data_IF_054570297100
#
_entry.id   IF_054570297100
#
_cell.length_a   1.000
_cell.length_b   1.000
_cell.length_c   1.000
_cell.angle_alpha   90.00
_cell.angle_beta   90.00
_cell.angle_gamma   90.00
#
_symmetry.space_group_name_H-M   'P 1'
#
loop_
_entity.id
_entity.type
_entity.pdbx_description
1 polymer ?
#
# COMPACT_ATOMS: atom_id res chain seq x y z
N UNK A 1 -5.59 -9.56 -32.06
CA UNK A 1 -6.43 -9.04 -30.45
C UNK A 1 -4.89 -8.82 -29.70
N UNK A 2 -4.89 -7.50 -29.30
CA UNK A 2 -3.87 -7.20 -28.13
C UNK A 2 -4.21 -7.70 -26.83
N UNK A 3 -3.17 -8.36 -26.70
CA UNK A 3 -2.97 -9.28 -25.27
C UNK A 3 -3.88 -8.70 -24.13
N UNK A 4 -4.72 -9.40 -23.59
CA UNK A 4 -5.17 -7.69 -22.30
C UNK A 4 -4.14 -7.81 -21.16
N UNK A 5 -3.84 -6.81 -20.93
CA UNK A 5 -2.70 -6.40 -19.37
C UNK A 5 -3.50 -6.29 -18.47
N UNK A 6 -2.35 -7.12 -17.45
CA UNK A 6 -2.65 -7.52 -16.35
C UNK A 6 -2.82 -6.14 -15.26
N UNK A 7 -3.21 -6.16 -14.27
CA UNK A 7 -3.88 -5.29 -12.89
C UNK A 7 -3.20 -6.16 -11.88
N UNK A 8 -2.01 -4.98 -11.15
CA UNK A 8 -0.90 -5.48 -10.00
C UNK A 8 -1.10 -4.82 -9.23
N UNK A 9 -1.54 -4.90 -7.47
CA UNK A 9 -1.38 -4.82 -6.42
C UNK A 9 -0.82 -5.28 -5.56
N UNK A 10 -0.28 -3.85 -4.61
CA UNK A 10 0.83 -4.60 -3.76
C UNK A 10 0.57 -3.73 -2.89
N UNK A 11 1.07 -3.65 -1.32
CA UNK A 11 1.59 -2.51 -0.32
C UNK A 11 2.64 -2.75 0.77
N UNK A 12 2.24 -1.82 1.84
CA UNK A 12 3.47 -1.99 2.70
C UNK A 12 5.09 -1.92 2.30
N UNK A 13 5.85 -1.83 1.55
CA UNK A 13 7.31 -1.66 1.33
C UNK A 13 8.12 -0.83 2.36
N UNK A 14 7.07 0.48 2.93
CA UNK A 14 7.63 0.82 4.36
C UNK A 14 9.34 0.92 4.03
N UNK A 15 9.77 1.64 2.40
CA UNK A 15 10.79 2.15 1.93
C UNK A 15 11.85 2.85 2.82
N UNK A 16 12.87 2.89 3.76
CA UNK A 16 13.79 3.84 4.30
C UNK A 16 13.68 3.36 5.86
N UNK A 17 12.79 2.76 6.17
CA UNK A 17 12.41 1.86 7.65
C UNK A 17 13.91 2.00 8.06
N UNK A 18 14.24 2.35 9.48
CA UNK A 18 15.54 2.19 10.26
C UNK A 18 15.29 0.77 11.03
N UNK A 19 14.08 0.21 11.11
CA UNK A 19 13.88 -0.96 11.64
C UNK A 19 14.01 -2.68 10.14
N UNK A 20 14.98 -2.19 9.29
CA UNK A 20 15.13 -2.82 8.31
C UNK A 20 16.56 -2.31 8.07
N UNK A 21 17.48 -3.77 8.20
CA UNK A 21 19.11 -3.70 8.25
C UNK A 21 19.01 -3.83 6.89
N UNK A 22 18.73 -3.71 5.76
CA UNK A 22 18.53 -4.46 4.24
C UNK A 22 17.99 -3.20 3.36
N UNK A 23 17.42 -2.06 3.95
CA UNK A 23 16.66 -1.49 2.94
C UNK A 23 17.21 -0.70 1.39
N UNK A 24 18.34 -1.05 1.14
CA UNK A 24 18.21 -0.74 -0.30
C UNK A 24 18.26 -2.13 -1.03
N UNK A 25 18.86 -3.16 -0.45
CA UNK A 25 18.02 -4.38 -0.97
C UNK A 25 16.74 -4.49 -1.17
N UNK A 26 15.78 -4.05 -0.40
CA UNK A 26 13.84 -4.19 -0.15
C UNK A 26 14.01 -3.21 -1.46
N UNK A 27 14.43 -2.30 -1.94
CA UNK A 27 13.87 -1.17 -2.63
C UNK A 27 14.55 -2.00 -3.97
N UNK A 28 15.67 -2.06 -4.09
CA UNK A 28 16.24 -2.73 -5.24
C UNK A 28 15.27 -4.06 -5.81
N UNK A 29 14.97 -4.68 -5.34
CA UNK A 29 13.73 -6.27 -5.52
C UNK A 29 12.73 -5.50 -5.35
N UNK A 30 11.88 -4.67 -4.89
CA UNK A 30 11.21 -3.93 -5.40
C UNK A 30 10.92 -3.45 -6.73
N UNK A 31 11.81 -2.77 -7.21
CA UNK A 31 12.02 -1.94 -8.42
C UNK A 31 12.17 -3.03 -9.57
N UNK A 32 12.90 -4.29 -9.16
CA UNK A 32 12.96 -5.28 -10.39
C UNK A 32 11.87 -6.16 -10.47
N UNK A 33 10.67 -6.31 -9.10
CA UNK A 33 9.90 -6.73 -9.47
C UNK A 33 8.82 -5.76 -10.48
N UNK A 34 8.83 -4.41 -10.52
CA UNK A 34 7.90 -3.41 -10.84
C UNK A 34 8.55 -3.33 -12.51
N UNK A 35 10.06 -3.59 -12.50
CA UNK A 35 10.63 -3.93 -14.17
C UNK A 35 9.70 -5.04 -14.53
N UNK A 36 9.90 -6.39 -14.18
CA UNK A 36 9.43 -7.36 -14.78
C UNK A 36 8.24 -7.22 -15.47
N UNK A 37 7.15 -6.79 -14.75
CA UNK A 37 5.73 -5.98 -15.28
C UNK A 37 5.53 -4.52 -16.02
N UNK A 38 6.44 -4.40 -16.10
CA UNK A 38 6.21 -3.30 -16.49
C UNK A 38 5.32 -2.93 -18.06
N UNK A 39 6.04 -3.99 -19.00
CA UNK A 39 5.23 -4.40 -20.53
C UNK A 39 4.34 -5.41 -20.25
N UNK A 40 3.67 -5.74 -19.08
CA UNK A 40 2.36 -6.61 -19.01
C UNK A 40 1.41 -5.88 -18.10
N UNK A 41 1.57 -4.83 -17.47
CA UNK A 41 0.75 -3.93 -16.52
C UNK A 41 0.16 -2.82 -17.90
N UNK A 42 -1.13 -2.88 -17.42
CA UNK A 42 -2.55 -1.89 -17.63
C UNK A 42 -2.17 -0.78 -16.87
N UNK A 43 -2.53 -1.73 -15.14
CA UNK A 43 -2.35 -0.63 -14.08
C UNK A 43 -1.32 -0.86 -13.12
N UNK A 44 -0.95 -0.70 -12.04
CA UNK A 44 -0.09 -1.31 -10.82
C UNK A 44 -0.97 -0.22 -9.63
N UNK A 45 -1.67 -1.01 -8.61
CA UNK A 45 -1.90 -0.11 -7.67
C UNK A 45 -1.58 -0.13 -6.38
N UNK A 46 -0.56 0.92 -5.69
CA UNK A 46 -0.22 0.70 -4.58
C UNK A 46 -0.37 1.36 -3.10
N UNK A 47 -1.21 0.39 -2.77
CA UNK A 47 -2.53 -0.38 -1.45
C UNK A 47 -1.65 0.60 -0.16
N UNK A 48 -0.66 1.60 -0.15
CA UNK A 48 -0.28 2.19 0.96
C UNK A 48 0.85 2.14 2.24
N UNK A 49 1.69 2.73 2.85
CA UNK A 49 2.41 2.44 3.55
C UNK A 49 3.58 2.01 2.21
N UNK A 50 3.89 2.62 1.59
CA UNK A 50 5.32 1.94 0.71
C UNK A 50 6.21 3.51 0.92
N UNK A 51 6.24 4.18 1.64
CA UNK A 51 6.96 4.74 2.77
C UNK A 51 7.22 4.47 4.25
N UNK A 52 8.25 4.24 4.78
CA UNK A 52 7.86 4.41 6.33
C UNK A 52 7.35 5.69 7.30
N UNK A 53 8.17 6.34 6.44
CA UNK A 53 7.48 8.13 6.32
C UNK A 53 7.71 8.99 5.40
N UNK A 54 6.82 9.39 5.23
CA UNK A 54 6.82 10.89 4.09
C UNK A 54 6.29 12.16 4.18
N UNK A 55 6.77 13.08 4.60
CA UNK A 55 6.61 14.27 4.34
C UNK A 55 6.82 15.29 3.09
N UNK A 56 6.08 15.72 3.30
CA UNK A 56 6.31 17.12 1.68
C UNK A 56 6.25 18.39 2.16
N UNK A 57 7.91 19.14 2.47
CA UNK A 57 7.99 20.21 2.56
C UNK A 57 7.36 21.35 1.36
N UNK A 58 7.40 22.66 1.70
CA UNK A 58 7.46 23.44 0.52
C UNK A 58 8.30 23.49 -0.98
N UNK A 59 9.27 22.98 -0.40
CA UNK A 59 10.66 23.07 -1.29
C UNK A 59 11.68 21.84 -0.93
N UNK A 60 11.21 20.63 -0.14
CA UNK A 60 11.84 19.52 -0.02
C UNK A 60 11.39 18.63 0.44
N UNK A 61 11.57 17.17 -0.31
CA UNK A 61 11.03 16.07 0.09
C UNK A 61 12.22 14.86 0.77
N UNK A 62 11.60 14.07 1.29
CA UNK A 62 12.87 13.02 1.86
C UNK A 62 13.87 12.51 1.12
N UNK A 63 15.15 12.40 1.63
CA UNK A 63 16.11 12.03 0.61
C UNK A 63 16.07 10.53 0.33
N UNK A 64 16.44 9.79 -0.55
CA UNK A 64 15.98 8.58 -0.97
C UNK A 64 15.19 8.14 -1.80
N UNK A 65 15.27 6.89 -1.93
CA UNK A 65 14.22 6.45 -2.94
C UNK A 65 14.28 6.51 -4.70
N UNK A 66 15.19 7.23 -4.56
CA UNK A 66 15.09 7.66 -6.18
C UNK A 66 15.53 6.31 -7.25
N UNK A 67 15.07 5.00 -6.87
CA UNK A 67 15.52 3.75 -7.88
C UNK A 67 13.64 3.91 -8.07
N UNK A 68 12.88 3.26 -6.50
CA UNK A 68 11.35 3.36 -6.74
C UNK A 68 10.93 4.35 -7.81
N UNK A 69 11.19 6.02 -7.15
CA UNK A 69 10.52 6.90 -8.40
C UNK A 69 10.72 7.04 -9.02
N UNK A 70 11.82 6.73 -9.56
CA UNK A 70 12.24 6.69 -11.04
C UNK A 70 11.69 5.59 -11.57
N UNK A 71 11.48 4.39 -11.20
CA UNK A 71 11.10 3.12 -11.61
C UNK A 71 9.13 3.48 -12.14
N UNK A 72 8.71 4.03 -11.02
CA UNK A 72 7.29 4.50 -10.88
C UNK A 72 6.85 6.09 -12.50
N UNK A 73 7.65 6.86 -12.51
CA UNK A 73 7.94 7.37 -13.22
C UNK A 73 8.21 6.83 -14.39
N UNK A 74 8.76 5.47 -15.05
CA UNK A 74 9.28 4.84 -15.93
C UNK A 74 7.77 4.28 -16.31
N UNK A 75 6.96 3.76 -15.54
CA UNK A 75 5.94 3.18 -15.47
C UNK A 75 5.06 3.68 -16.25
N UNK A 76 4.87 5.25 -15.53
CA UNK A 76 3.68 5.91 -16.28
C UNK A 76 3.91 6.44 -17.85
N UNK A 77 5.34 6.81 -17.90
CA UNK A 77 5.82 7.51 -19.19
C UNK A 77 5.91 5.99 -20.01
N UNK A 78 5.48 4.76 -19.62
CA UNK A 78 5.25 3.45 -20.77
C UNK A 78 3.82 3.83 -20.61
N UNK A 79 2.99 4.72 -20.07
CA UNK A 79 1.21 4.75 -20.15
C UNK A 79 0.64 3.32 -19.38
N UNK A 80 1.79 2.87 -18.21
CA UNK A 80 0.99 2.12 -17.14
C UNK A 80 0.39 3.23 -16.18
N UNK A 81 -0.82 3.01 -15.99
CA UNK A 81 -1.57 3.56 -14.85
C UNK A 81 -1.47 3.41 -13.34
N UNK A 82 -0.45 4.15 -12.89
CA UNK A 82 0.12 3.98 -11.23
C UNK A 82 -0.91 4.67 -10.71
N UNK A 83 -1.67 3.83 -9.51
CA UNK A 83 -2.19 4.04 -8.15
C UNK A 83 -1.40 4.43 -6.79
N UNK A 84 -1.50 5.68 -6.39
CA UNK A 84 -1.27 5.54 -4.66
C UNK A 84 -1.79 5.71 -3.77
N UNK A 85 -2.34 4.63 -3.53
CA UNK A 85 -3.33 5.22 -1.34
C UNK A 85 -2.12 5.60 -0.61
N UNK A 86 -3.19 6.17 0.16
CA UNK A 86 -2.25 6.43 1.47
C UNK A 86 -2.84 5.82 2.30
N UNK A 87 -1.72 5.42 2.90
CA UNK A 87 -1.28 4.42 4.20
C UNK A 87 -1.30 5.19 5.61
N UNK A 88 -0.82 5.12 6.92
CA UNK A 88 -0.74 5.53 7.77
C UNK A 88 0.71 5.87 7.93
N UNK A 89 1.70 5.66 7.63
CA UNK A 89 3.05 6.18 7.43
C UNK A 89 3.30 7.21 6.52
N UNK A 90 2.51 7.01 5.36
CA UNK A 90 2.75 7.95 4.13
C UNK A 90 1.88 9.01 4.24
N UNK A 91 0.87 9.15 5.27
CA UNK A 91 0.04 9.83 5.60
C UNK A 91 -0.43 11.08 5.27
N UNK A 92 1.10 11.84 4.84
CA UNK A 92 1.28 13.29 4.71
C UNK A 92 2.38 13.51 3.30
N UNK A 93 1.57 12.44 2.23
CA UNK A 93 1.90 12.31 0.95
C UNK A 93 1.04 14.23 0.43
N UNK A 94 1.83 15.10 -0.25
CA UNK A 94 1.19 15.92 -0.80
C UNK A 94 1.05 15.76 -2.11
N UNK A 95 1.73 16.60 -3.63
CA UNK A 95 1.04 16.70 -4.64
C UNK A 95 2.57 15.79 -5.68
N UNK A 96 3.44 15.38 -4.80
CA UNK A 96 4.77 15.39 -5.11
C UNK A 96 4.99 14.16 -6.25
N UNK A 97 4.68 13.42 -5.77
CA UNK A 97 4.30 12.19 -6.59
C UNK A 97 3.62 12.50 -7.51
N UNK A 98 2.06 13.12 -7.49
CA UNK A 98 1.39 13.75 -8.88
C UNK A 98 2.44 14.06 -9.75
N UNK A 99 2.72 15.23 -9.74
CA UNK A 99 3.44 16.34 -10.61
C UNK A 99 4.54 15.83 -11.30
N UNK A 100 5.46 14.93 -10.10
CA UNK A 100 7.16 14.38 -10.79
C UNK A 100 7.23 13.00 -11.05
N UNK A 101 6.07 11.92 -10.88
CA UNK A 101 6.07 10.76 -10.93
C UNK A 101 4.69 10.13 -11.87
N UNK A 102 4.05 11.10 -12.11
CA UNK A 102 2.84 11.04 -12.84
C UNK A 102 1.50 10.04 -12.24
N UNK A 103 1.93 9.95 -11.22
CA UNK A 103 0.62 8.43 -10.23
C UNK A 103 -0.66 9.34 -9.71
N UNK A 104 -1.69 8.66 -9.93
CA UNK A 104 -2.93 9.46 -9.41
C UNK A 104 -2.77 8.63 -7.68
N UNK A 105 -3.34 9.59 -6.49
CA UNK A 105 -3.10 9.71 -5.31
C UNK A 105 -4.67 9.30 -4.63
N UNK A 106 -4.77 8.16 -4.22
CA UNK A 106 -5.82 8.15 -3.64
C UNK A 106 -6.12 7.87 -1.70
N UNK A 107 -6.60 9.34 -1.51
CA UNK A 107 -6.79 9.56 0.00
C UNK A 107 -8.04 9.26 0.81
N UNK A 108 -8.34 8.28 0.28
CA UNK A 108 -9.86 7.59 0.72
C UNK A 108 -9.98 6.09 0.07
N UNK A 109 -11.10 5.18 0.48
CA UNK A 109 -10.95 4.09 -0.23
C UNK A 109 -11.61 4.44 -1.57
N UNK A 110 -11.51 3.71 -2.40
CA UNK A 110 -12.10 3.48 -3.95
C UNK A 110 -12.70 2.43 -4.05
N UNK A 111 -13.94 2.24 -4.66
CA UNK A 111 -14.29 1.39 -5.60
C UNK A 111 -14.53 1.53 -6.93
N UNK A 112 -14.39 0.71 -7.37
CA UNK A 112 -14.41 0.49 -8.64
C UNK A 112 -14.69 -0.31 -9.50
N UNK A 113 -14.66 -0.23 -11.18
CA UNK A 113 -14.78 -1.28 -12.00
C UNK A 113 -13.68 -1.68 -12.73
N UNK A 114 -12.84 -2.62 -12.85
CA UNK A 114 -11.50 -3.30 -13.54
C UNK A 114 -12.12 -4.50 -14.33
N UNK A 115 -12.10 -4.35 -15.42
CA UNK A 115 -12.39 -5.56 -16.54
C UNK A 115 -13.78 -6.26 -15.83
N UNK A 116 -14.98 -5.53 -15.69
CA UNK A 116 -16.34 -5.45 -15.26
C UNK A 116 -16.60 -6.42 -14.23
N UNK A 117 -15.48 -6.16 -12.88
CA UNK A 117 -15.30 -6.70 -11.89
C UNK A 117 -15.32 -5.41 -10.85
N UNK A 118 -16.09 -5.47 -10.12
CA UNK A 118 -16.01 -4.19 -8.66
C UNK A 118 -15.74 -4.96 -7.77
N UNK A 119 -14.54 -3.75 -7.50
CA UNK A 119 -13.34 -3.77 -6.42
C UNK A 119 -13.92 -3.06 -5.75
N UNK A 120 -13.51 -3.28 -4.26
CA UNK A 120 -13.25 -2.06 -3.21
C UNK A 120 -11.37 -2.14 -2.64
N UNK A 121 -10.66 -1.19 -2.93
CA UNK A 121 -8.99 -0.87 -2.92
C UNK A 121 -8.73 0.18 -1.47
N UNK A 122 -8.24 -0.19 -0.88
CA UNK A 122 -7.93 0.68 0.47
C UNK A 122 -6.44 -0.11 1.25
N UNK A 123 -6.09 1.54 2.11
CA UNK A 123 -4.93 0.27 2.57
C UNK A 123 -5.36 -0.52 3.90
N UNK A 124 -6.24 0.21 4.50
CA UNK A 124 -7.06 -0.85 5.60
C UNK A 124 -7.13 0.04 6.74
N UNK A 125 -6.18 0.70 7.02
CA UNK A 125 -6.14 1.62 8.60
C UNK A 125 -7.19 1.91 8.83
N UNK A 126 -7.80 1.98 9.87
CA UNK A 126 -9.38 2.57 10.57
C UNK A 126 -10.49 1.89 9.91
N UNK A 127 -10.01 1.13 9.35
CA UNK A 127 -11.65 0.09 8.40
C UNK A 127 -11.45 -0.73 9.96
N UNK A 128 -13.01 -1.24 9.95
CA UNK A 128 -12.79 -2.59 11.45
C UNK A 128 -12.11 -2.37 12.55
N UNK A 129 -11.77 -1.13 13.03
CA UNK A 129 -10.78 -1.38 14.22
C UNK A 129 -12.04 -0.23 14.85
N UNK A 130 -12.41 -0.47 16.19
CA UNK A 130 -12.77 0.30 17.25
C UNK A 130 -12.07 0.94 18.08
N UNK A 131 -10.69 1.02 17.60
CA UNK A 131 -9.83 1.87 19.00
C UNK A 131 -10.30 3.22 18.55
N UNK A 132 -10.93 3.70 19.44
CA UNK A 132 -10.92 5.26 19.51
C UNK A 132 -9.66 6.03 20.07
N UNK A 133 -8.36 5.25 19.97
CA UNK A 133 -7.14 5.94 20.11
C UNK A 133 -6.53 6.17 18.86
N UNK A 134 -6.45 5.02 17.91
CA UNK A 134 -6.27 5.10 16.71
C UNK A 134 -6.92 5.95 15.83
N UNK A 135 -8.09 6.00 15.87
CA UNK A 135 -9.37 7.31 15.41
C UNK A 135 -8.67 8.41 15.63
N UNK A 136 -8.32 8.87 16.72
CA UNK A 136 -7.82 10.20 17.60
C UNK A 136 -6.32 10.46 16.83
N UNK A 137 -5.11 9.38 16.64
CA UNK A 137 -4.41 9.98 16.35
C UNK A 137 -4.77 10.12 15.06
N UNK A 138 -5.19 9.50 13.96
CA UNK A 138 -5.30 9.52 12.60
C UNK A 138 -5.94 10.77 12.58
N UNK A 139 -7.29 11.68 13.39
CA UNK A 139 -7.49 13.01 12.95
C UNK A 139 -6.67 13.68 13.35
N UNK A 140 -5.55 13.19 14.75
CA UNK A 140 -4.70 14.46 14.41
C UNK A 140 -3.87 14.56 13.63
N UNK A 141 -3.45 13.35 13.35
CA UNK A 141 -2.40 13.41 11.74
C UNK A 141 -2.85 13.97 10.31
N UNK A 142 -4.38 14.32 10.20
CA UNK A 142 -5.13 14.44 9.25
C UNK A 142 -5.26 16.42 9.00
N UNK A 143 -4.96 16.67 10.51
CA UNK A 143 -5.00 17.92 10.96
C UNK A 143 -4.58 19.33 10.54
N UNK A 144 -4.70 19.31 9.39
CA UNK A 144 -4.09 20.61 8.52
C UNK A 144 -3.41 22.05 9.43
N UNK A 145 -4.23 22.05 10.63
CA UNK A 145 -3.23 22.90 11.62
C UNK A 145 -1.82 22.02 12.40
N UNK A 146 -1.71 21.42 12.61
CA UNK A 146 -0.88 20.30 13.25
C UNK A 146 0.12 19.97 11.79
N UNK A 147 0.00 19.80 10.60
CA UNK A 147 0.88 20.06 9.26
C UNK A 147 1.55 20.82 9.25
N UNK A 148 0.78 22.53 9.29
CA UNK A 148 1.33 23.31 9.11
C UNK A 148 2.53 23.87 10.60
N UNK A 149 2.29 23.54 11.38
CA UNK A 149 2.93 23.46 12.77
C UNK A 149 4.44 22.66 12.50
N UNK A 150 4.32 21.66 11.90
CA UNK A 150 4.56 20.55 11.69
C UNK A 150 5.75 20.96 10.35
N UNK A 151 5.42 21.63 9.50
CA UNK A 151 5.91 22.02 8.38
C UNK A 151 6.93 23.23 8.81
N UNK A 152 6.87 23.65 10.21
CA UNK A 152 7.28 24.87 10.42
C UNK A 152 8.95 24.39 11.15
N UNK A 153 8.94 23.25 11.48
CA UNK A 153 10.33 22.32 12.20
C UNK A 153 11.13 22.11 10.76
N UNK A 154 12.51 22.77 11.34
CA UNK A 154 13.57 22.08 10.34
C UNK A 154 13.38 20.83 9.68
N UNK A 155 13.31 20.21 8.47
CA UNK A 155 13.00 19.24 7.93
C UNK A 155 13.97 17.63 8.61
N UNK A 156 15.03 18.23 9.34
CA UNK A 156 15.86 17.32 9.86
C UNK A 156 15.75 16.68 10.98
N UNK A 157 15.01 17.54 11.73
CA UNK A 157 14.46 16.91 12.90
C UNK A 157 13.20 16.62 12.97
N UNK A 158 12.41 17.13 11.94
CA UNK A 158 11.09 16.49 12.05
C UNK A 158 10.99 15.05 10.92
N UNK A 159 11.65 15.50 10.21
CA UNK A 159 12.13 13.50 9.39
C UNK A 159 12.39 12.55 10.32
N UNK A 160 13.45 13.39 10.90
CA UNK A 160 14.20 12.18 12.20
C UNK A 160 13.29 11.68 13.47
N UNK A 161 12.46 12.83 13.88
CA UNK A 161 11.52 12.46 14.66
C UNK A 161 10.22 11.24 14.15
N UNK A 162 10.13 11.78 12.59
CA UNK A 162 9.14 10.48 12.19
C UNK A 162 9.44 9.14 11.77
N UNK A 163 10.67 8.82 11.27
CA UNK A 163 11.34 7.94 10.90
C UNK A 163 11.28 7.11 12.53
N UNK A 164 11.78 7.73 13.77
CA UNK A 164 12.20 7.24 15.42
C UNK A 164 10.77 6.76 15.59
N UNK A 165 9.62 7.66 15.54
CA UNK A 165 8.27 7.31 15.60
C UNK A 165 7.65 6.14 15.27
N UNK A 166 7.97 5.92 13.48
CA UNK A 166 7.76 4.45 12.95
C UNK A 166 8.27 3.55 13.26
N UNK A 167 9.90 3.60 13.94
CA UNK A 167 10.40 2.48 14.44
C UNK A 167 10.44 2.14 15.70
N UNK A 168 9.94 3.02 16.52
CA UNK A 168 9.31 2.67 17.69
C UNK A 168 7.84 2.23 17.80
N UNK A 169 7.33 2.15 16.85
CA UNK A 169 6.10 1.64 16.64
C UNK A 169 5.64 0.42 16.35
N UNK A 170 7.13 0.24 15.08
CA UNK A 170 6.94 -1.37 14.62
C UNK A 170 7.87 -2.14 15.55
N UNK A 171 8.83 -1.30 16.59
CA UNK A 171 9.53 -2.68 17.39
C UNK A 171 8.39 -2.77 18.77
N UNK A 172 7.69 -1.80 18.79
CA UNK A 172 6.43 -2.29 19.74
C UNK A 172 5.69 -3.49 19.46
N UNK A 173 5.11 -3.08 17.83
CA UNK A 173 4.06 -4.52 17.34
C UNK A 173 4.94 -6.04 17.99
N UNK A 174 6.51 -5.39 17.30
CA UNK A 174 7.43 -6.91 17.61
C UNK A 174 7.65 -7.67 19.31
N UNK A 175 6.86 -7.45 19.83
CA UNK A 175 7.17 -8.08 20.80
C UNK A 175 7.30 -9.45 20.99
N UNK A 176 8.02 -9.79 19.59
CA UNK A 176 8.70 -11.32 19.32
C UNK A 176 7.52 -11.67 18.66
N UNK A 177 5.97 -11.68 18.40
CA UNK A 177 5.12 -12.28 17.36
C UNK A 177 4.80 -11.02 15.98
N UNK A 178 5.32 -11.95 14.96
CA UNK A 178 4.86 -11.88 13.45
C UNK A 178 3.27 -11.29 13.91
N UNK A 179 2.89 -10.69 13.02
CA UNK A 179 1.50 -10.64 12.82
C UNK A 179 0.83 -12.08 12.14
N UNK A 180 -0.03 -12.48 12.89
CA UNK A 180 -0.97 -13.34 13.03
C UNK A 180 -2.30 -13.16 12.27
N UNK A 181 -2.67 -14.03 11.33
CA UNK A 181 -4.35 -14.22 10.90
C UNK A 181 -5.16 -14.09 12.58
N UNK A 182 -6.23 -13.26 12.85
CA UNK A 182 -6.58 -13.82 13.96
C UNK A 182 -8.52 -14.86 13.82
N UNK A 183 -8.27 -14.86 12.94
CA UNK A 183 -9.63 -15.84 12.24
C UNK A 183 -10.73 -14.99 11.64
N UNK A 184 -11.47 -15.46 11.11
CA UNK A 184 -12.44 -15.13 10.20
C UNK A 184 -13.26 -13.89 11.30
N UNK A 185 -13.88 -14.32 12.11
CA UNK A 185 -14.54 -13.90 13.06
C UNK A 185 -13.54 -12.67 14.27
N UNK A 186 -12.57 -12.19 13.94
CA UNK A 186 -12.03 -11.78 14.91
C UNK A 186 -10.97 -10.63 13.89
N UNK A 187 -10.81 -11.06 12.45
CA UNK A 187 -9.75 -10.05 11.97
C UNK A 187 -10.82 -8.69 11.29
N UNK A 188 -10.24 -7.71 12.09
CA UNK A 188 -10.91 -6.18 11.56
C UNK A 188 -11.23 -5.84 10.12
N UNK A 189 -10.45 -6.24 8.98
CA UNK A 189 -10.45 -6.50 7.84
C UNK A 189 -11.67 -7.25 6.83
N UNK A 190 -12.00 -8.50 7.81
CA UNK A 190 -12.10 -9.34 7.31
C UNK A 190 -14.13 -9.06 7.15
N UNK A 191 -14.08 -8.45 9.26
CA UNK A 191 -15.55 -8.03 9.61
C UNK A 191 -15.74 -7.06 8.64
N UNK A 192 -15.08 -5.87 8.86
CA UNK A 192 -15.71 -4.46 7.40
C UNK A 192 -16.17 -5.09 6.07
N UNK A 193 -15.06 -5.73 5.79
CA UNK A 193 -15.69 -6.55 4.35
C UNK A 193 -17.19 -7.19 4.57
N UNK A 194 -17.42 -7.75 5.46
CA UNK A 194 -18.46 -9.01 5.34
C UNK A 194 -19.96 -8.04 5.99
N UNK A 195 -19.85 -6.59 6.61
CA UNK A 195 -20.58 -5.96 6.91
C UNK A 195 -20.69 -5.29 5.91
N UNK A 196 -19.90 -4.53 5.19
CA UNK A 196 -19.96 -3.48 4.14
C UNK A 196 -20.97 -4.62 2.43
N UNK A 197 -20.41 -5.84 2.67
CA UNK A 197 -20.96 -6.45 1.41
C UNK A 197 -23.05 -6.54 1.95
N UNK A 198 -23.00 -6.29 2.98
CA UNK A 198 -24.71 -6.45 2.89
C UNK A 198 -25.58 -4.61 2.35
N UNK A 199 -24.55 -4.02 2.09
CA UNK A 199 -24.70 -2.97 1.66
C UNK A 199 -24.41 -3.10 0.07
N UNK A 200 -23.08 -3.33 -0.28
CA UNK A 200 -22.80 -2.94 -1.03
C UNK A 200 -22.58 -4.78 -2.03
N UNK A 201 -23.73 -5.21 -2.08
CA UNK A 201 -23.38 -7.18 -2.61
C UNK A 201 -22.69 -7.26 -4.07
N UNK A 202 -22.32 -6.03 -4.53
CA UNK A 202 -21.48 -6.47 -6.16
C UNK A 202 -20.09 -6.83 -5.95
N UNK A 203 -19.65 -5.80 -4.82
CA UNK A 203 -18.16 -6.02 -4.64
C UNK A 203 -17.66 -7.27 -5.05
N UNK A 204 -17.05 -7.81 -5.84
CA UNK A 204 -16.38 -8.53 -6.30
C UNK A 204 -14.62 -9.16 -5.50
N UNK A 205 -14.07 -7.89 -5.46
CA UNK A 205 -12.83 -8.42 -4.28
C UNK A 205 -12.63 -7.01 -3.70
N UNK A 206 -12.03 -7.82 -2.38
CA UNK A 206 -11.69 -6.41 -1.48
C UNK A 206 -10.30 -6.47 -1.53
N UNK A 207 -9.37 -5.45 -1.51
CA UNK A 207 -8.00 -5.75 -1.49
C UNK A 207 -7.68 -4.57 -0.57
N UNK A 208 -6.84 -4.96 0.35
CA UNK A 208 -6.03 -4.41 1.46
C UNK A 208 -4.55 -4.50 1.85
N UNK A 209 -3.80 -3.47 2.33
CA UNK A 209 -2.77 -3.63 3.51
C UNK A 209 -2.83 -3.83 4.92
N UNK A 210 -1.87 -3.12 5.51
CA UNK A 210 -2.00 -2.85 6.60
C UNK A 210 -1.71 -3.88 7.71
N UNK A 211 -2.04 -4.83 7.51
CA UNK A 211 -1.80 -6.02 8.49
C UNK A 211 -0.45 -6.65 8.37
N UNK A 212 -0.10 -6.82 7.29
CA UNK A 212 1.10 -7.25 7.39
C UNK A 212 1.03 -8.83 6.92
N UNK A 213 0.05 -9.46 6.46
CA UNK A 213 -0.48 -10.65 6.62
C UNK A 213 -1.56 -11.41 4.98
N UNK A 214 -0.62 -12.54 4.94
CA UNK A 214 -1.24 -12.60 3.46
C UNK A 214 -2.44 -13.44 3.42
N UNK A 215 -3.33 -12.92 3.59
CA UNK A 215 -4.80 -13.79 3.36
C UNK A 215 -5.41 -13.40 2.44
N UNK A 216 -5.99 -14.77 1.72
CA UNK A 216 -6.74 -14.66 0.84
C UNK A 216 -8.24 -15.75 1.04
N UNK A 217 -9.70 -14.86 1.28
CA UNK A 217 -10.74 -15.62 1.65
C UNK A 217 -12.10 -15.11 0.60
N UNK A 218 -12.51 -16.00 0.46
CA UNK A 218 -13.75 -16.10 0.02
C UNK A 218 -14.83 -15.87 0.83
N UNK A 219 -15.66 -14.57 0.96
CA UNK A 219 -16.59 -14.17 1.82
C UNK A 219 -18.29 -14.45 1.40
N UNK A 220 -18.40 -14.69 0.20
CA UNK A 220 -19.74 -15.40 -0.23
C UNK A 220 -19.46 -16.13 -1.74
N UNK A 221 -19.84 -16.48 -2.73
CA UNK A 221 -19.94 -17.38 -3.75
C UNK A 221 -19.14 -16.19 -4.90
N UNK A 222 -19.27 -15.04 -4.71
CA UNK A 222 -18.89 -13.81 -5.86
C UNK A 222 -18.00 -13.09 -5.41
N UNK A 223 -17.68 -12.99 -4.18
CA UNK A 223 -17.11 -11.97 -3.29
C UNK A 223 -16.32 -12.33 -2.61
N UNK A 224 -14.56 -12.25 -2.35
CA UNK A 224 -13.22 -12.59 -2.17
C UNK A 224 -12.34 -11.45 -1.36
N UNK A 225 -11.86 -11.49 -0.43
CA UNK A 225 -10.86 -10.58 0.68
C UNK A 225 -9.54 -11.25 0.45
N UNK A 226 -8.47 -10.26 -0.21
CA UNK A 226 -7.47 -10.35 -0.06
C UNK A 226 -6.28 -9.17 0.67
N UNK A 227 -5.66 -9.77 1.82
CA UNK A 227 -4.56 -8.85 2.21
C UNK A 227 -3.57 -9.34 2.15
N UNK A 228 -2.24 -8.22 1.74
CA UNK A 228 -1.62 -8.57 0.68
C UNK A 228 -0.54 -8.68 0.82
N UNK A 229 -0.05 -9.08 2.16
CA UNK A 229 1.00 -9.22 3.30
C UNK A 229 1.87 -8.20 3.13
N UNK A 230 3.45 -8.39 2.68
CA UNK A 230 4.50 -6.49 2.83
C UNK A 230 5.00 -7.19 1.77
N UNK A 231 6.01 -5.93 1.80
CA UNK A 231 7.42 -5.80 0.90
C UNK A 231 8.58 -5.83 1.62
N UNK A 232 8.39 -6.30 2.89
CA UNK A 232 9.81 -6.78 3.73
C UNK A 232 10.24 -7.96 4.35
N UNK A 233 9.58 -9.09 4.18
CA UNK A 233 9.28 -10.17 4.47
C UNK A 233 8.88 -11.26 3.45
N UNK A 234 7.73 -11.35 3.24
CA UNK A 234 6.83 -11.62 2.35
C UNK A 234 6.79 -11.57 0.65
N UNK A 235 7.41 -10.11 0.21
CA UNK A 235 7.47 -10.05 -1.27
C UNK A 235 6.22 -10.24 -1.88
N UNK A 236 4.99 -9.65 -1.40
CA UNK A 236 4.19 -10.54 -1.82
C UNK A 236 2.74 -9.14 -2.75
N UNK A 237 2.34 -10.05 -3.94
CA UNK A 237 1.62 -9.22 -4.42
C UNK A 237 0.35 -10.18 -5.06
N UNK A 238 -0.98 -9.11 -5.26
CA UNK A 238 -2.03 -9.30 -6.48
C UNK A 238 -1.40 -9.22 -7.41
N UNK A 239 -2.33 -9.58 -8.78
CA UNK A 239 -2.65 -10.16 -9.63
C UNK A 239 -3.69 -10.53 -10.54
N UNK A 240 -4.40 -9.21 -11.09
CA UNK A 240 -5.83 -10.11 -11.96
C UNK A 240 -5.59 -9.69 -13.42
N UNK A 241 -5.86 -10.69 -14.42
CA UNK A 241 -5.69 -10.90 -15.39
C UNK A 241 -6.86 -10.63 -16.31
N UNK A 242 -8.07 -9.99 -15.47
CA UNK A 242 -9.19 -9.98 -16.05
C UNK A 242 -10.17 -11.23 -16.19
N UNK A 243 -9.92 -11.82 -15.49
CA UNK A 243 -10.90 -13.22 -15.36
C UNK A 243 -10.28 -13.59 -13.80
N UNK A 244 -9.47 -14.03 -13.40
CA UNK A 244 -8.80 -14.84 -12.36
C UNK A 244 -8.03 -13.92 -11.79
N UNK A 245 -8.16 -13.73 -10.08
CA UNK A 245 -7.21 -12.97 -9.25
C UNK A 245 -6.34 -13.94 -8.29
N UNK A 246 -4.73 -13.17 -8.47
CA UNK A 246 -4.19 -14.46 -7.86
C UNK A 246 -2.89 -13.72 -6.84
N UNK A 247 -2.69 -14.30 -5.48
CA UNK A 247 -1.96 -13.90 -4.96
C UNK A 247 -0.56 -14.92 -5.16
N UNK A 248 0.57 -13.83 -4.79
CA UNK A 248 1.70 -14.50 -5.26
C UNK A 248 2.79 -13.91 -4.84
N UNK A 249 3.95 -14.63 -4.77
CA UNK A 249 4.93 -14.14 -3.88
C UNK A 249 6.40 -13.63 -5.39
N UNK A 250 6.97 -12.51 -4.72
CA UNK A 250 8.02 -11.92 -5.34
C UNK A 250 9.41 -13.49 -5.58
N UNK A 251 9.74 -14.09 -6.20
CA UNK A 251 10.86 -14.50 -5.96
C UNK A 251 12.13 -14.31 -6.90
N UNK A 252 13.17 -13.13 -6.68
CA UNK A 252 14.28 -12.90 -7.54
C UNK A 252 14.95 -13.62 -8.44
N UNK A 253 15.12 -13.64 -9.60
CA UNK A 253 15.32 -14.31 -11.28
C UNK A 253 14.47 -15.81 -11.12
N UNK A 254 12.93 -16.02 -10.63
CA UNK A 254 11.88 -16.39 -11.50
C UNK A 254 11.40 -15.34 -12.52
N UNK A 255 10.79 -15.27 -13.45
CA UNK A 255 10.00 -14.94 -14.16
C UNK A 255 8.78 -15.64 -14.23
N UNK A 256 7.71 -13.82 -13.58
CA UNK A 256 6.00 -14.27 -13.30
C UNK A 256 6.08 -14.92 -14.40
N UNK A 257 5.39 -16.40 -14.42
CA UNK A 257 4.32 -16.72 -14.93
C UNK A 257 3.22 -16.10 -15.25
N UNK A 258 2.56 -15.74 -16.45
CA UNK A 258 1.24 -14.85 -16.58
C UNK A 258 1.51 -15.24 -18.10
#
# INVERSE_FOLDING_TARGET
MEEMKNVYFLSDAHLGSRAISHGRTQERRLVNFLDSIKHKAAAVYLLGDMFDFWYEFRMVVPKGYTRFLGKISELTDLGVEVHFFIGNHDIWCGDYLEKECGVTIHRQPLTCEIYGKEFFLAHGDGLGDGDWKFKFLRGMFRSKTLQFLFSNLHPRWSVDFGLEWAKHSRLKRKDGKEPEYMGEDKEPLVLFAKDYLKTHPDINYFLFGHRHIMLDLMLSRSSRIMILGDWISEFSYAVFDGENMFMEQYVEGETSVG
#
